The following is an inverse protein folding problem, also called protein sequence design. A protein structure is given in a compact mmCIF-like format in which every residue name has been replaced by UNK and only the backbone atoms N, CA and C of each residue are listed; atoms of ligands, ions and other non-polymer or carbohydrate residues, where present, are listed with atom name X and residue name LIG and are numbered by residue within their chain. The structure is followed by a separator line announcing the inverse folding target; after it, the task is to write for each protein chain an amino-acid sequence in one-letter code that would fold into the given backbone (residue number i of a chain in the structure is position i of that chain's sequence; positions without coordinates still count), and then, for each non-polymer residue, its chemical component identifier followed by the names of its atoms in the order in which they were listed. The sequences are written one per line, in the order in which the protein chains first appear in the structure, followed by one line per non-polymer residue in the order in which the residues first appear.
data_IF_932294168858
#
_entry.id   IF_932294168858
#
_cell.length_a   1.000
_cell.length_b   1.000
_cell.length_c   1.000
_cell.angle_alpha   90.00
_cell.angle_beta   90.00
_cell.angle_gamma   90.00
#
_symmetry.space_group_name_H-M   'P 1'
#
loop_
_entity.id
_entity.type
_entity.pdbx_description
1 polymer ?
#
# COMPACT_ATOMS: atom_id res chain seq x y z
N UNK A 1 -12.39 -53.11 -11.84
CA UNK A 1 -12.51 -51.71 -11.96
C UNK A 1 -11.74 -50.70 -11.46
N UNK A 2 -10.51 -50.02 -11.38
CA UNK A 2 -9.91 -49.51 -11.05
C UNK A 2 -10.29 -47.99 -10.97
N UNK A 3 -11.00 -47.07 -9.95
CA UNK A 3 -11.40 -44.92 -10.06
C UNK A 3 -10.67 -44.61 -9.94
N UNK A 4 -10.11 -43.83 -11.00
CA UNK A 4 -9.13 -42.85 -11.52
C UNK A 4 -9.81 -41.73 -10.45
N UNK A 5 -9.27 -41.53 -9.47
CA UNK A 5 -9.80 -39.89 -8.67
C UNK A 5 -9.27 -38.87 -9.56
N UNK A 6 -9.82 -38.45 -10.17
CA UNK A 6 -8.80 -36.55 -10.89
C UNK A 6 -9.10 -36.22 -9.92
N UNK A 7 -8.16 -35.50 -8.72
CA UNK A 7 -7.60 -34.66 -8.16
C UNK A 7 -7.41 -33.12 -9.53
N UNK A 8 -8.88 -32.45 -9.38
CA UNK A 8 -8.81 -31.07 -9.90
C UNK A 8 -7.78 -30.26 -9.08
N UNK A 9 -6.33 -29.35 -9.22
CA UNK A 9 -5.64 -28.53 -8.09
C UNK A 9 -6.36 -27.34 -8.91
N UNK A 10 -7.33 -26.48 -8.60
CA UNK A 10 -7.28 -25.10 -8.87
C UNK A 10 -6.02 -24.67 -8.73
N UNK A 11 -5.57 -23.86 -9.08
CA UNK A 11 -4.46 -23.28 -8.92
C UNK A 11 -5.35 -21.66 -9.38
N UNK A 12 -5.95 -20.98 -8.28
CA UNK A 12 -6.38 -20.19 -8.93
C UNK A 12 -5.46 -19.06 -8.28
N UNK A 13 -4.77 -18.63 -9.49
CA UNK A 13 -3.82 -17.52 -9.63
C UNK A 13 -4.67 -16.76 -9.50
N UNK A 14 -4.49 -15.83 -8.37
CA UNK A 14 -4.96 -14.59 -8.07
C UNK A 14 -4.46 -13.36 -8.81
N UNK A 15 -5.22 -12.94 -10.24
CA UNK A 15 -4.63 -11.97 -10.86
C UNK A 15 -5.02 -11.04 -9.93
N UNK A 16 -4.45 -9.78 -9.07
CA UNK A 16 -5.16 -8.71 -9.06
C UNK A 16 -5.61 -7.92 -10.19
N UNK A 17 -6.95 -7.37 -9.93
CA UNK A 17 -7.61 -6.20 -10.56
C UNK A 17 -7.18 -5.64 -10.94
N UNK A 18 -6.63 -5.30 -12.60
CA UNK A 18 -6.44 -3.56 -12.48
C UNK A 18 -7.82 -2.39 -12.65
N UNK A 19 -7.71 -1.42 -11.85
CA UNK A 19 -8.64 -0.81 -11.19
C UNK A 19 -8.18 0.76 -12.23
N UNK A 20 -9.67 0.69 -13.13
CA UNK A 20 -9.61 2.06 -14.23
C UNK A 20 -8.49 1.65 -15.08
N UNK A 21 -8.60 0.30 -15.36
CA UNK A 21 -7.25 0.37 -16.64
C UNK A 21 -7.29 1.48 -17.91
N UNK A 22 -6.05 1.91 -18.04
CA UNK A 22 -5.97 2.70 -19.01
C UNK A 22 -5.96 4.23 -18.66
N UNK A 23 -6.16 4.25 -16.89
CA UNK A 23 -5.76 6.12 -16.60
C UNK A 23 -4.84 6.16 -15.69
N UNK A 24 -4.25 7.10 -15.77
CA UNK A 24 -3.35 7.64 -14.86
C UNK A 24 -3.05 8.90 -14.10
N UNK A 25 -2.16 9.35 -13.82
CA UNK A 25 -2.28 10.57 -13.22
C UNK A 25 -3.36 11.19 -12.33
N UNK A 26 -3.61 12.03 -12.41
CA UNK A 26 -4.95 12.78 -11.53
C UNK A 26 -6.28 12.32 -11.72
N UNK A 27 -6.38 12.30 -12.75
CA UNK A 27 -7.48 11.62 -13.31
C UNK A 27 -7.31 10.32 -12.31
N UNK A 28 -7.02 9.33 -12.52
CA UNK A 28 -7.01 7.95 -11.68
C UNK A 28 -7.00 8.80 -9.85
N UNK A 29 -6.32 9.68 -9.92
CA UNK A 29 -5.89 9.88 -8.53
C UNK A 29 -7.14 10.58 -7.68
N UNK A 30 -8.48 10.83 -8.82
CA UNK A 30 -9.78 11.43 -8.74
C UNK A 30 -10.73 10.25 -8.72
N UNK A 31 -10.43 9.57 -9.44
CA UNK A 31 -11.53 8.31 -9.83
C UNK A 31 -11.40 7.79 -8.04
N UNK A 32 -9.89 7.31 -8.23
CA UNK A 32 -9.75 6.63 -6.74
C UNK A 32 -10.41 7.06 -5.40
N UNK A 33 -10.25 8.78 -5.02
CA UNK A 33 -10.97 9.46 -3.93
C UNK A 33 -12.23 9.07 -4.13
N UNK A 34 -12.88 9.45 -5.03
CA UNK A 34 -14.61 9.56 -5.56
C UNK A 34 -14.77 8.20 -4.99
N UNK A 35 -14.35 6.86 -5.20
CA UNK A 35 -14.94 5.60 -5.41
C UNK A 35 -14.42 5.06 -3.88
N UNK A 36 -13.28 5.43 -3.26
CA UNK A 36 -12.63 4.58 -2.17
C UNK A 36 -12.44 5.32 -0.73
N UNK A 37 -13.02 6.53 -0.88
CA UNK A 37 -12.96 7.52 0.32
C UNK A 37 -14.45 6.95 1.10
N UNK A 38 -14.15 6.97 2.62
CA UNK A 38 -15.04 6.59 3.05
C UNK A 38 -16.05 7.17 3.69
N UNK A 39 -17.28 7.26 3.59
CA UNK A 39 -17.91 8.04 3.84
C UNK A 39 -18.39 8.43 5.38
N UNK A 40 -18.22 7.52 6.43
CA UNK A 40 -18.23 7.44 7.28
C UNK A 40 -16.91 6.55 8.06
N UNK A 41 -16.50 7.00 9.17
CA UNK A 41 -15.74 5.94 10.37
C UNK A 41 -16.83 5.58 11.71
N UNK A 42 -15.97 4.78 12.41
CA UNK A 42 -17.15 4.72 13.27
C UNK A 42 -16.13 5.46 14.84
N UNK A 43 -15.10 6.40 14.95
CA UNK A 43 -15.08 6.63 14.89
C UNK A 43 -13.52 6.35 16.35
N UNK A 44 -12.63 7.10 16.85
CA UNK A 44 -11.36 6.69 16.97
C UNK A 44 -11.25 5.58 18.29
N UNK A 45 -12.01 5.50 19.48
CA UNK A 45 -12.19 4.71 20.36
C UNK A 45 -12.67 2.56 19.46
N UNK A 46 -13.86 2.84 18.96
CA UNK A 46 -14.71 1.95 18.66
C UNK A 46 -14.02 1.66 17.40
N UNK A 47 -13.16 2.13 16.33
CA UNK A 47 -12.60 2.13 15.20
C UNK A 47 -11.74 1.07 15.72
N UNK A 48 -10.70 1.52 16.81
CA UNK A 48 -9.32 0.49 17.29
C UNK A 48 -9.93 -0.92 18.15
N UNK A 49 -11.49 -0.81 18.91
CA UNK A 49 -12.00 -2.12 19.47
C UNK A 49 -12.01 -2.79 18.31
N UNK A 50 -12.62 -2.55 17.23
CA UNK A 50 -13.25 -3.85 16.90
C UNK A 50 -11.93 -3.79 15.40
N UNK A 51 -11.19 -2.85 14.83
CA UNK A 51 -10.06 -3.46 14.62
C UNK A 51 -9.11 -4.26 15.10
N UNK A 52 -8.83 -4.01 16.74
CA UNK A 52 -8.36 -5.55 17.40
C UNK A 52 -9.08 -6.87 17.36
N UNK A 53 -10.49 -6.80 17.45
CA UNK A 53 -10.95 -7.40 17.84
C UNK A 53 -11.55 -8.79 16.94
N UNK A 54 -12.11 -7.85 15.66
CA UNK A 54 -12.57 -8.54 14.92
C UNK A 54 -12.30 -8.60 13.30
N UNK A 55 -10.88 -7.51 13.66
CA UNK A 55 -10.05 -7.34 12.22
C UNK A 55 -8.25 -8.06 12.25
N UNK A 56 -7.99 -7.80 13.30
CA UNK A 56 -6.31 -8.10 13.62
C UNK A 56 -6.22 -9.03 14.34
N UNK A 57 -7.33 -9.86 14.70
CA UNK A 57 -7.49 -10.74 16.10
C UNK A 57 -7.36 -11.93 15.02
N UNK A 58 -6.41 -12.60 15.31
CA UNK A 58 -5.92 -14.13 14.37
C UNK A 58 -5.51 -15.05 15.60
N UNK A 59 -6.20 -16.62 15.46
CA UNK A 59 -5.77 -17.48 16.40
C UNK A 59 -6.25 -17.08 18.06
N UNK A 60 -6.95 -15.94 18.18
CA UNK A 60 -7.26 -15.22 19.46
C UNK A 60 -6.03 -14.47 20.01
N UNK A 61 -5.35 -13.93 19.29
CA UNK A 61 -4.03 -13.14 19.73
C UNK A 61 -4.19 -11.95 18.84
N UNK A 62 -3.34 -10.98 19.09
CA UNK A 62 -3.27 -9.61 18.13
C UNK A 62 -1.77 -9.51 18.04
N UNK A 63 -1.21 -9.06 17.22
CA UNK A 63 0.12 -9.00 16.50
C UNK A 63 0.71 -7.29 16.31
N UNK A 64 1.67 -7.08 16.58
CA UNK A 64 2.08 -6.50 16.39
C UNK A 64 2.55 -5.74 15.03
N UNK A 65 2.24 -4.55 14.34
CA UNK A 65 2.87 -4.55 12.97
C UNK A 65 4.52 -4.24 13.11
N UNK A 66 5.41 -3.76 13.63
CA UNK A 66 6.96 -3.42 13.88
C UNK A 66 7.35 -4.57 14.45
N UNK A 67 6.48 -5.82 14.96
CA UNK A 67 7.67 -6.71 16.23
C UNK A 67 7.14 -7.98 16.10
N UNK A 68 5.91 -8.25 15.15
CA UNK A 68 5.22 -9.76 15.69
C UNK A 68 5.01 -9.95 17.11
N UNK A 69 5.73 -9.21 18.21
CA UNK A 69 5.08 -8.86 19.66
C UNK A 69 3.46 -9.19 19.73
N UNK A 70 3.21 -10.33 20.32
CA UNK A 70 1.36 -10.57 20.39
C UNK A 70 1.05 -10.86 21.68
N UNK A 71 -0.35 -10.45 22.09
CA UNK A 71 -0.98 -10.45 23.16
C UNK A 71 -2.32 -11.40 22.79
N UNK A 72 -2.43 -12.40 24.00
CA UNK A 72 -3.46 -13.08 23.62
C UNK A 72 -4.90 -12.21 23.69
N UNK A 73 -6.23 -11.92 23.37
CA UNK A 73 -7.30 -10.99 23.23
C UNK A 73 -8.29 -12.49 23.81
N UNK A 74 -8.68 -11.91 24.95
CA UNK A 74 -9.95 -13.26 25.31
C UNK A 74 -11.45 -12.34 24.95
N UNK A 75 -11.99 -13.24 24.67
CA UNK A 75 -13.78 -12.54 24.07
C UNK A 75 -14.03 -11.85 25.21
N UNK A 76 -15.02 -10.81 24.88
CA UNK A 76 -15.63 -10.56 25.42
C UNK A 76 -14.96 -9.47 26.48
N UNK A 77 -13.95 -9.08 26.56
CA UNK A 77 -12.90 -8.15 26.88
C UNK A 77 -13.40 -6.77 26.20
N UNK A 78 -12.99 -5.53 26.74
CA UNK A 78 -12.97 -4.29 26.07
C UNK A 78 -11.08 -4.53 25.61
N UNK A 79 -10.77 -3.92 24.36
CA UNK A 79 -9.82 -5.04 23.34
C UNK A 79 -9.03 -3.72 23.59
N UNK A 80 -9.04 -2.42 23.46
CA UNK A 80 -8.01 -1.51 23.14
C UNK A 80 -7.36 -1.31 24.56
N UNK A 81 -8.24 -1.22 25.86
CA UNK A 81 -7.96 -1.07 26.70
C UNK A 81 -6.99 -2.61 27.88
N UNK A 82 -7.60 -4.06 26.99
CA UNK A 82 -6.69 -4.97 27.37
C UNK A 82 -5.57 -4.88 26.46
N UNK A 83 -5.46 -4.71 25.04
CA UNK A 83 -3.84 -4.55 24.62
C UNK A 83 -3.32 -3.38 25.52
N UNK A 84 -3.90 -2.40 25.58
CA UNK A 84 -3.04 -1.42 26.39
C UNK A 84 -2.25 -2.26 27.72
N UNK A 85 -2.92 -2.12 28.49
CA UNK A 85 -2.70 -3.26 29.83
C UNK A 85 -1.53 -3.85 29.76
N UNK A 86 -1.13 -4.79 28.18
CA UNK A 86 -0.38 -5.79 27.85
C UNK A 86 0.49 -5.02 26.83
N UNK A 87 0.90 -4.07 26.77
CA UNK A 87 2.13 -3.16 26.06
C UNK A 87 1.88 -2.84 24.75
N UNK A 88 0.85 -2.99 24.16
CA UNK A 88 0.35 -2.65 22.94
C UNK A 88 -0.22 -1.43 22.79
N UNK A 89 -0.72 -0.82 21.68
CA UNK A 89 -1.48 0.64 21.65
C UNK A 89 -1.61 0.51 20.02
N UNK A 90 -2.24 1.77 19.13
CA UNK A 90 -2.86 1.73 17.92
C UNK A 90 -0.81 2.87 17.34
N UNK A 91 -1.02 2.39 16.66
CA UNK A 91 0.17 2.55 15.31
C UNK A 91 -0.96 3.42 14.42
N UNK A 92 -0.36 4.84 13.80
CA UNK A 92 -0.85 5.52 13.10
C UNK A 92 -0.11 5.39 11.74
N UNK A 93 0.03 4.80 10.87
CA UNK A 93 1.43 4.24 10.01
C UNK A 93 1.59 5.62 9.35
N UNK A 94 0.33 6.59 8.94
CA UNK A 94 0.40 7.74 8.42
C UNK A 94 0.37 8.63 10.31
N UNK A 95 1.23 9.63 10.30
CA UNK A 95 1.12 10.08 11.88
C UNK A 95 0.00 11.21 11.62
N UNK A 96 -0.43 11.17 13.13
CA UNK A 96 -1.09 12.24 13.27
C UNK A 96 -1.00 13.79 13.61
N UNK A 97 0.65 14.06 13.71
CA UNK A 97 1.47 14.90 13.29
C UNK A 97 1.56 15.43 12.16
N UNK A 98 0.56 14.79 10.59
CA UNK A 98 0.74 15.07 9.91
C UNK A 98 -1.01 15.33 9.13
N UNK A 99 -1.52 15.66 9.85
CA UNK A 99 -3.14 15.69 9.79
C UNK A 99 -4.15 14.33 9.94
N UNK A 100 -3.82 13.41 10.28
CA UNK A 100 -4.67 12.39 10.87
C UNK A 100 -5.62 12.89 12.18
N UNK A 101 -5.92 14.10 12.32
CA UNK A 101 -6.22 14.57 13.88
C UNK A 101 -7.60 14.54 13.51
N UNK A 102 -8.52 15.00 12.80
CA UNK A 102 -10.03 14.46 12.43
C UNK A 102 -10.55 13.06 11.77
N UNK A 103 -12.15 13.35 11.88
CA UNK A 103 -12.51 12.21 11.11
C UNK A 103 -12.52 12.66 9.43
N UNK A 104 -12.55 11.99 8.26
CA UNK A 104 -12.53 10.15 9.09
C UNK A 104 -10.92 10.12 8.63
N UNK A 105 -10.08 11.14 8.89
CA UNK A 105 -8.98 10.68 8.72
C UNK A 105 -8.24 9.51 9.90
N UNK A 106 -8.40 10.38 11.34
CA UNK A 106 -7.65 9.50 12.03
C UNK A 106 -8.43 8.39 12.74
N UNK A 107 -9.55 7.87 12.19
CA UNK A 107 -10.09 6.44 12.78
C UNK A 107 -10.19 5.40 11.34
N UNK A 108 -9.81 5.90 10.17
CA UNK A 108 -9.72 5.08 8.83
C UNK A 108 -8.86 3.90 9.03
N UNK A 109 -9.72 2.41 9.32
CA UNK A 109 -8.84 1.25 9.43
C UNK A 109 -7.67 1.05 8.67
N UNK A 110 -7.47 1.25 7.58
CA UNK A 110 -6.40 1.24 6.46
C UNK A 110 -4.97 1.83 6.77
N UNK A 111 -5.17 2.48 7.77
CA UNK A 111 -4.06 3.19 8.22
C UNK A 111 -3.44 2.73 9.93
N UNK A 112 -4.42 2.38 10.68
CA UNK A 112 -4.09 1.94 11.91
C UNK A 112 -3.90 0.75 11.90
N UNK A 113 -2.83 0.47 12.54
CA UNK A 113 -2.60 -0.77 13.33
C UNK A 113 -1.93 -1.16 14.67
N UNK A 114 -2.35 -2.17 15.27
CA UNK A 114 -1.64 -2.67 16.74
C UNK A 114 -0.19 -2.85 16.40
N UNK A 115 0.41 -1.94 17.72
CA UNK A 115 1.68 -2.08 17.52
C UNK A 115 2.65 -2.30 19.45
N UNK A 116 3.25 -2.42 19.62
CA UNK A 116 4.12 -2.26 20.33
C UNK A 116 4.58 -1.12 21.27
N UNK A 117 4.12 -1.02 22.27
CA UNK A 117 4.03 0.73 22.63
C UNK A 117 5.34 1.50 22.83
N UNK A 118 6.16 0.65 23.30
CA UNK A 118 7.62 1.22 23.03
C UNK A 118 7.85 1.46 21.92
N UNK A 119 7.92 0.27 20.49
CA UNK A 119 8.28 0.89 19.44
C UNK A 119 7.33 1.60 18.98
N UNK A 120 6.13 1.45 18.80
CA UNK A 120 5.22 3.03 18.26
C UNK A 120 5.94 3.88 18.99
N UNK A 121 6.36 4.44 20.28
CA UNK A 121 7.04 5.35 20.27
C UNK A 121 7.98 5.90 20.23
N UNK A 122 8.98 4.95 19.71
CA UNK A 122 10.36 5.00 19.38
C UNK A 122 10.27 5.10 17.63
N UNK A 123 9.07 4.86 16.58
CA UNK A 123 8.48 5.45 15.68
C UNK A 123 8.52 6.75 15.23
N UNK A 124 7.24 7.15 16.57
CA UNK A 124 6.94 8.32 16.47
C UNK A 124 7.05 9.14 15.19
N UNK A 125 6.79 10.13 14.95
CA UNK A 125 6.94 10.13 13.15
C UNK A 125 7.76 10.55 12.24
N UNK A 126 8.87 9.50 12.14
CA UNK A 126 9.99 9.40 11.64
C UNK A 126 9.48 9.11 10.55
N UNK A 127 9.91 9.51 9.23
CA UNK A 127 9.60 9.04 7.90
C UNK A 127 10.04 7.51 7.80
N UNK A 128 9.70 6.62 6.72
CA UNK A 128 10.02 5.05 6.79
C UNK A 128 11.45 5.47 5.59
N UNK A 129 12.14 4.07 5.67
CA UNK A 129 13.49 4.20 4.90
C UNK A 129 14.09 3.12 5.32
N UNK A 130 15.17 2.94 4.63
CA UNK A 130 16.13 1.63 4.44
C UNK A 130 17.37 2.28 5.80
N UNK A 131 17.68 1.81 6.69
CA UNK A 131 18.54 1.87 7.51
C UNK A 131 19.80 0.99 7.26
N UNK A 132 21.53 1.65 7.44
CA UNK A 132 22.30 1.11 7.23
C UNK A 132 22.68 0.36 8.53
N UNK A 133 22.79 -0.69 8.48
CA UNK A 133 22.82 -2.37 9.97
C UNK A 133 23.79 -0.89 11.11
N UNK A 134 25.26 -0.26 10.55
CA UNK A 134 26.32 0.00 11.22
C UNK A 134 25.81 1.26 11.85
N UNK A 135 24.62 2.09 11.07
CA UNK A 135 24.15 3.44 11.48
C UNK A 135 22.60 3.36 12.47
N UNK A 136 22.38 2.07 12.46
CA UNK A 136 21.17 1.98 13.26
C UNK A 136 21.23 1.96 15.14
N UNK A 137 20.67 2.38 15.17
CA UNK A 137 20.69 2.59 17.29
C UNK A 137 20.27 1.99 17.48
N UNK A 138 19.13 1.15 17.23
CA UNK A 138 18.36 0.21 18.01
C UNK A 138 16.94 -0.11 17.26
N UNK A 139 17.22 -2.03 17.31
CA UNK A 139 16.79 -2.98 16.54
C UNK A 139 15.73 -3.39 17.52
N UNK A 140 14.19 -3.64 16.99
CA UNK A 140 13.03 -3.95 17.55
C UNK A 140 12.23 -5.85 17.16
N UNK A 141 12.55 -6.56 17.47
CA UNK A 141 11.58 -7.73 17.45
C UNK A 141 10.75 -8.58 18.51
N UNK A 142 9.48 -8.71 18.56
CA UNK A 142 8.96 -9.15 19.67
C UNK A 142 9.10 -8.57 20.97
N UNK A 143 9.54 -8.84 22.28
CA UNK A 143 9.84 -8.38 23.32
C UNK A 143 11.33 -7.69 23.29
N UNK A 144 11.97 -8.28 22.13
CA UNK A 144 13.50 -7.74 21.87
C UNK A 144 13.51 -6.00 21.82
N UNK A 145 14.62 -5.49 22.53
CA UNK A 145 15.16 -4.17 22.17
C UNK A 145 16.77 -4.50 22.17
N UNK A 146 17.73 -4.11 21.10
CA UNK A 146 18.75 -3.82 21.39
C UNK A 146 19.60 -2.61 20.62
N UNK A 147 20.60 -2.57 21.06
CA UNK A 147 21.65 -1.20 20.47
C UNK A 147 22.66 -2.54 20.05
N UNK A 148 22.98 -3.49 19.70
CA UNK A 148 23.79 -4.20 18.90
C UNK A 148 23.13 -4.90 17.50
N UNK A 149 23.96 -4.64 16.28
CA UNK A 149 23.39 -5.87 15.72
C UNK A 149 22.68 -7.29 15.33
N UNK A 150 21.70 -7.32 15.37
CA UNK A 150 20.99 -8.86 15.76
C UNK A 150 22.22 -10.08 14.40
N UNK A 151 22.24 -11.30 15.68
CA UNK A 151 23.10 -11.82 14.69
C UNK A 151 22.68 -12.97 13.77
N UNK A 152 21.19 -13.13 13.60
CA UNK A 152 20.61 -14.03 12.68
C UNK A 152 19.08 -13.09 12.73
N UNK A 153 18.30 -13.68 11.71
CA UNK A 153 16.66 -13.09 11.26
C UNK A 153 16.78 -11.44 11.30
N UNK A 154 18.08 -11.13 10.58
CA UNK A 154 17.59 -9.43 10.98
C UNK A 154 16.91 -8.83 10.00
N UNK A 155 16.13 -9.54 9.56
CA UNK A 155 14.90 -9.33 8.89
C UNK A 155 13.75 -8.77 9.29
N UNK A 156 13.77 -9.80 10.58
CA UNK A 156 12.47 -9.49 11.33
C UNK A 156 12.65 -8.35 12.33
N UNK A 157 13.79 -8.02 12.50
CA UNK A 157 14.15 -6.58 13.28
C UNK A 157 13.18 -5.41 12.37
N UNK A 158 12.56 -4.59 13.50
CA UNK A 158 12.71 -3.03 12.91
C UNK A 158 13.75 -2.14 13.12
N UNK A 159 13.61 -1.32 12.99
CA UNK A 159 14.99 -0.57 13.09
C UNK A 159 15.32 0.54 13.09
N UNK A 160 15.35 1.51 14.47
CA UNK A 160 15.01 2.77 14.91
C UNK A 160 16.70 3.56 13.91
N UNK A 161 16.62 4.49 13.25
CA UNK A 161 17.86 5.67 12.91
C UNK A 161 18.05 7.03 13.34
N UNK A 162 18.61 7.02 14.25
CA UNK A 162 18.46 8.27 14.98
C UNK A 162 19.43 9.87 14.38
N UNK A 163 19.96 9.36 13.18
CA UNK A 163 21.17 9.97 12.60
C UNK A 163 20.66 10.44 11.13
N UNK A 164 20.19 9.59 10.21
CA UNK A 164 19.21 9.75 9.36
C UNK A 164 17.19 9.91 9.62
N UNK A 165 17.26 10.02 10.58
CA UNK A 165 15.68 10.55 10.95
C UNK A 165 14.37 9.62 10.38
N UNK A 166 15.01 8.05 10.66
CA UNK A 166 14.21 7.25 9.78
C UNK A 166 13.87 6.00 10.90
N UNK A 167 12.74 5.48 10.24
CA UNK A 167 12.04 3.84 11.05
C UNK A 167 12.13 3.22 9.84
N UNK A 168 12.81 2.08 9.37
CA UNK A 168 12.70 0.86 9.08
C UNK A 168 12.37 -0.15 9.59
N UNK A 169 10.96 -0.59 9.02
CA UNK A 169 10.15 -1.37 9.41
C UNK A 169 10.59 -2.80 9.27
N UNK A 170 10.15 -4.38 9.82
CA UNK A 170 10.64 -5.23 9.36
C UNK A 170 10.11 -5.78 7.58
N UNK A 171 11.22 -6.61 7.13
CA UNK A 171 10.62 -6.88 5.84
C UNK A 171 9.81 -7.17 5.26
N UNK A 172 9.35 -8.66 6.28
CA UNK A 172 7.87 -8.55 5.81
C UNK A 172 6.31 -7.48 6.03
N UNK A 173 6.43 -6.90 6.18
CA UNK A 173 5.89 -5.70 6.35
C UNK A 173 5.57 -4.31 5.37
N UNK A 174 6.60 -4.32 4.70
CA UNK A 174 7.46 -3.14 4.25
C UNK A 174 6.29 -2.37 2.94
N UNK A 175 5.22 -3.54 2.01
CA UNK A 175 4.76 -3.51 1.41
C UNK A 175 3.46 -3.06 1.74
N UNK A 176 2.73 -3.49 2.64
CA UNK A 176 1.79 -3.16 4.18
C UNK A 176 1.55 -2.05 4.14
N UNK A 177 2.82 -1.42 4.16
CA UNK A 177 2.99 0.03 5.04
C UNK A 177 2.89 1.04 3.94
N UNK A 178 3.47 0.37 3.20
CA UNK A 178 3.65 1.15 1.69
C UNK A 178 2.23 1.57 1.15
N UNK A 179 1.47 0.73 1.05
CA UNK A 179 0.06 0.29 0.40
C UNK A 179 -0.97 1.26 1.30
N UNK A 180 -0.79 1.08 2.41
CA UNK A 180 -1.01 1.81 3.16
C UNK A 180 -0.82 3.39 3.73
N UNK A 181 0.36 3.70 3.33
CA UNK A 181 0.77 5.43 3.54
C UNK A 181 0.07 5.62 1.76
N UNK A 182 0.67 5.40 0.87
CA UNK A 182 -0.25 5.74 -0.77
C UNK A 182 -1.74 6.21 -0.32
N UNK A 183 -2.21 4.96 0.39
CA UNK A 183 -3.85 4.61 0.31
C UNK A 183 -3.82 5.89 1.19
N UNK A 184 -3.22 6.63 2.13
CA UNK A 184 -3.86 7.49 2.94
C UNK A 184 -3.49 8.48 2.63
N UNK A 185 -2.71 9.20 1.66
CA UNK A 185 -1.79 10.28 0.99
C UNK A 185 -2.61 10.63 -0.35
N UNK A 186 -3.44 9.32 -0.67
CA UNK A 186 -3.75 9.55 -1.68
C UNK A 186 -5.27 10.41 -1.56
N UNK A 187 -6.16 9.66 -0.42
CA UNK A 187 -7.24 9.94 -0.17
C UNK A 187 -7.73 11.85 0.90
N UNK A 188 -6.42 11.35 1.18
CA UNK A 188 -6.44 12.86 2.05
C UNK A 188 -5.21 13.83 1.72
N UNK A 189 -4.38 14.10 0.90
CA UNK A 189 -3.53 14.91 0.71
C UNK A 189 -4.21 16.20 0.46
N UNK A 190 -5.12 16.55 -0.17
CA UNK A 190 -5.98 17.77 -0.36
C UNK A 190 -7.00 18.14 0.65
N UNK A 191 -7.00 17.91 1.80
CA UNK A 191 -7.50 18.60 2.84
C UNK A 191 -6.10 19.21 3.67
N UNK A 192 -7.34 20.69 4.05
CA UNK A 192 -6.38 21.70 4.38
C UNK A 192 -5.32 21.16 5.66
N UNK A 193 -6.13 20.30 6.36
CA UNK A 193 -5.51 20.36 8.00
C UNK A 193 -4.18 19.53 7.86
N UNK A 194 -3.90 18.42 6.61
CA UNK A 194 -2.77 17.46 5.72
C UNK A 194 -1.48 18.39 5.50
N UNK A 195 -2.47 19.60 4.67
CA UNK A 195 -1.34 20.61 3.71
C UNK A 195 -0.77 21.21 5.02
N UNK A 196 -1.51 22.20 5.76
CA UNK A 196 -1.03 22.80 6.66
C UNK A 196 0.30 22.21 7.71
N UNK A 197 -0.01 20.71 8.31
CA UNK A 197 1.04 20.33 8.67
C UNK A 197 1.90 19.70 8.02
N UNK A 198 2.25 19.59 6.71
CA UNK A 198 3.27 19.49 6.27
C UNK A 198 2.97 18.19 5.57
N UNK A 199 2.14 17.75 5.42
CA UNK A 199 2.01 16.02 4.99
C UNK A 199 2.73 15.58 3.58
N UNK A 200 2.58 16.79 2.57
CA UNK A 200 3.20 16.93 1.37
C UNK A 200 4.73 16.72 1.30
N UNK A 201 5.24 17.21 2.38
CA UNK A 201 6.78 16.90 2.46
C UNK A 201 7.32 16.09 3.05
N UNK A 202 6.32 15.65 4.09
CA UNK A 202 6.37 14.22 4.61
C UNK A 202 6.32 13.18 3.93
N UNK A 203 5.56 12.87 2.87
CA UNK A 203 5.30 12.11 2.43
C UNK A 203 6.40 12.07 1.26
N UNK A 204 6.99 13.11 0.12
CA UNK A 204 7.63 13.81 -0.40
C UNK A 204 8.95 12.43 -0.49
N UNK A 205 9.37 12.94 0.82
CA UNK A 205 10.78 12.20 1.28
C UNK A 205 10.97 10.62 1.34
N UNK A 206 10.08 10.14 1.02
CA UNK A 206 9.91 8.62 1.51
C UNK A 206 9.22 7.91 0.07
N UNK A 207 8.20 8.63 -0.60
CA UNK A 207 7.91 8.11 -1.71
C UNK A 207 8.53 7.06 -2.75
N UNK A 208 9.49 7.35 -3.03
CA UNK A 208 10.60 6.31 -3.74
C UNK A 208 10.45 5.07 -3.27
N UNK A 209 10.99 5.21 -1.94
CA UNK A 209 11.17 4.12 -0.89
C UNK A 209 9.78 3.14 -0.60
N UNK A 210 8.90 3.62 -0.60
CA UNK A 210 7.34 3.00 -0.57
C UNK A 210 7.33 2.51 -1.96
N UNK A 211 7.37 2.68 -3.20
CA UNK A 211 7.59 2.72 -3.94
C UNK A 211 8.10 1.32 -4.33
N UNK A 212 9.26 0.94 -3.79
CA UNK A 212 10.31 -0.08 -4.15
C UNK A 212 9.62 -1.19 -3.64
N UNK A 213 9.29 -0.91 -1.93
CA UNK A 213 9.05 -1.90 -1.00
C UNK A 213 7.18 -1.75 -1.56
N UNK A 214 6.29 -1.32 -2.27
CA UNK A 214 4.72 -1.97 -2.96
C UNK A 214 5.45 -3.00 -3.78
N UNK A 215 6.73 -3.12 -4.66
CA UNK A 215 7.28 -3.86 -5.79
C UNK A 215 7.73 -4.87 -4.73
N UNK A 216 8.63 -4.89 -3.58
CA UNK A 216 9.61 -6.01 -3.63
C UNK A 216 8.60 -6.94 -2.46
N UNK A 217 7.42 -6.57 -2.07
CA UNK A 217 6.21 -7.22 -0.85
C UNK A 217 4.93 -6.54 -1.70
N UNK A 218 4.54 -7.45 -2.45
CA UNK A 218 3.22 -7.97 -3.14
C UNK A 218 2.07 -7.82 -2.33
N UNK A 219 0.96 -7.72 -2.40
CA UNK A 219 -0.36 -8.34 -1.86
C UNK A 219 -0.08 -9.01 -1.54
N UNK A 220 -0.55 -9.65 0.03
CA UNK A 220 -0.84 -11.01 0.13
C UNK A 220 -1.97 -11.09 0.84
N UNK A 221 -2.23 -12.60 1.10
CA UNK A 221 -3.84 -13.27 1.55
C UNK A 221 -4.08 -12.40 2.84
N UNK A 222 -3.31 -12.33 4.01
CA UNK A 222 -3.36 -11.93 5.19
C UNK A 222 -3.78 -10.32 5.06
N UNK A 223 -3.21 -9.32 3.67
CA UNK A 223 -3.26 -7.87 3.43
C UNK A 223 -4.82 -7.90 3.12
N UNK A 224 -4.95 -8.47 1.99
CA UNK A 224 -6.39 -8.75 1.22
C UNK A 224 -7.50 -9.52 2.06
N UNK A 225 -7.55 -10.27 2.66
CA UNK A 225 -8.02 -10.61 3.81
C UNK A 225 -8.36 -9.16 4.87
N UNK A 226 -7.50 -8.95 4.98
CA UNK A 226 -7.61 -7.51 6.22
C UNK A 226 -8.35 -6.05 5.61
N UNK A 227 -8.55 -6.28 4.26
CA UNK A 227 -8.34 -5.23 3.23
C UNK A 227 -10.02 -5.16 3.22
N UNK A 228 -10.65 -6.85 3.18
CA UNK A 228 -11.67 -6.66 2.91
C UNK A 228 -12.76 -7.21 3.98
N UNK A 229 -12.26 -7.47 5.35
CA UNK A 229 -12.56 -7.19 6.69
C UNK A 229 -12.85 -5.83 7.11
N UNK A 230 -12.25 -4.86 6.59
CA UNK A 230 -12.05 -3.01 7.34
C UNK A 230 -13.38 -3.05 6.41
N UNK A 231 -13.64 -3.58 4.72
CA UNK A 231 -14.60 -2.66 4.01
C UNK A 231 -15.71 -3.27 4.52
N UNK A 232 -15.87 -4.51 5.06
CA UNK A 232 -17.52 -4.82 5.48
C UNK A 232 -17.96 -4.17 6.60
N UNK A 233 -16.95 -3.06 7.79
CA UNK A 233 -16.87 -3.11 8.86
C UNK A 233 -16.84 -0.72 8.07
N UNK A 234 -16.23 -0.81 7.71
CA UNK A 234 -15.98 0.63 7.53
C UNK A 234 -16.60 1.27 5.91
N UNK A 235 -16.93 0.29 4.96
CA UNK A 235 -17.68 0.24 3.91
C UNK A 235 -16.68 0.43 2.40
N UNK A 236 -15.42 0.19 2.63
CA UNK A 236 -14.73 0.71 1.67
C UNK A 236 -12.88 -0.40 1.57
N UNK A 237 -12.81 -0.61 0.85
CA UNK A 237 -11.54 -1.26 0.51
C UNK A 237 -10.28 -0.78 0.21
N UNK A 238 -9.11 -0.47 0.98
CA UNK A 238 -7.75 -0.04 0.19
C UNK A 238 -7.60 -0.16 -1.56
N UNK A 239 -7.83 0.37 -1.87
CA UNK A 239 -7.41 0.17 -3.72
C UNK A 239 -6.13 -0.36 -4.05
N UNK A 240 -4.92 0.27 -3.18
CA UNK A 240 -3.70 0.03 -3.51
C UNK A 240 -3.50 -1.42 -2.88
N UNK A 241 -4.62 -2.25 -2.59
CA UNK A 241 -3.93 -3.99 -2.32
C UNK A 241 -4.81 -4.68 -3.35
N UNK A 242 -6.13 -3.83 -3.85
CA UNK A 242 -6.50 -4.73 -5.02
C UNK A 242 -5.68 -4.16 -6.16
N UNK A 243 -5.04 -3.02 -6.54
CA UNK A 243 -4.51 -2.90 -7.48
C UNK A 243 -3.07 -2.01 -7.40
N UNK A 244 -1.72 -3.17 -7.41
CA UNK A 244 -0.74 -2.19 -6.50
C UNK A 244 0.35 -1.52 -7.76
N UNK A 245 -0.59 -1.57 -8.78
CA UNK A 245 -0.14 -0.86 -10.13
C UNK A 245 -0.30 1.05 -9.77
N UNK A 246 -1.69 0.99 -8.93
CA UNK A 246 -1.59 2.42 -8.70
C UNK A 246 -1.09 3.23 -8.08
N UNK A 247 0.14 2.59 -7.35
CA UNK A 247 1.17 3.31 -7.19
C UNK A 247 2.21 4.24 -8.35
N UNK A 248 2.47 2.81 -9.16
CA UNK A 248 3.27 3.75 -10.21
C UNK A 248 2.08 4.52 -11.46
N UNK A 249 1.05 4.14 -11.48
CA UNK A 249 -0.22 4.69 -12.16
C UNK A 249 -0.83 6.27 -11.83
N UNK A 250 -0.21 6.28 -10.36
CA UNK A 250 -0.59 7.79 -9.84
C UNK A 250 0.18 8.28 -10.20
N UNK A 251 0.88 7.82 -9.65
CA UNK A 251 2.32 8.64 -8.93
C UNK A 251 3.68 8.47 -9.30
N UNK A 252 3.85 7.82 -10.68
CA UNK A 252 5.07 7.55 -11.54
C UNK A 252 5.10 6.94 -12.68
N UNK A 253 4.04 7.62 -13.12
CA UNK A 253 3.63 7.31 -14.52
C UNK A 253 4.41 7.78 -15.51
N UNK A 254 4.98 8.45 -15.33
CA UNK A 254 6.27 9.39 -16.68
C UNK A 254 7.23 8.31 -16.02
N UNK A 255 7.47 7.18 -15.10
CA UNK A 255 8.27 5.63 -15.45
C UNK A 255 8.14 4.58 -16.26
N UNK A 256 6.69 4.66 -16.45
CA UNK A 256 6.02 3.50 -17.16
C UNK A 256 6.91 3.20 -18.54
N UNK A 257 6.64 2.00 -19.00
CA UNK A 257 7.83 1.74 -20.23
C UNK A 257 6.54 2.19 -21.44
N UNK A 258 7.26 3.09 -22.45
CA UNK A 258 6.77 3.52 -23.67
C UNK A 258 5.26 2.52 -24.11
N UNK A 259 4.34 2.61 -24.17
CA UNK A 259 3.57 1.80 -25.27
C UNK A 259 2.78 0.47 -23.68
N UNK A 260 3.01 0.26 -22.43
CA UNK A 260 2.83 -0.37 -21.89
C UNK A 260 1.82 -0.06 -21.26
N UNK A 261 0.73 -0.08 -21.21
CA UNK A 261 -0.69 0.09 -20.93
C UNK A 261 -1.36 -0.43 -19.99
N UNK A 262 -1.17 -1.64 -19.55
CA UNK A 262 -1.09 -2.98 -18.45
C UNK A 262 -0.34 -2.51 -17.46
N UNK A 263 0.62 -1.78 -17.60
CA UNK A 263 1.78 -1.57 -16.37
C UNK A 263 2.27 -2.84 -15.88
N UNK A 264 2.31 -4.20 -17.31
CA UNK A 264 2.89 -5.64 -16.90
C UNK A 264 4.21 -5.50 -17.00
N UNK A 265 5.14 -4.20 -17.52
CA UNK A 265 6.50 -4.38 -17.96
C UNK A 265 6.76 -5.29 -19.27
N UNK A 266 6.21 -5.49 -20.18
CA UNK A 266 6.11 -6.14 -21.26
C UNK A 266 5.05 -6.13 -22.38
N UNK A 267 5.95 -5.04 -23.31
CA UNK A 267 5.31 -4.68 -24.69
C UNK A 267 4.67 -5.56 -25.41
N UNK A 268 3.42 -6.11 -25.58
CA UNK A 268 2.68 -7.11 -26.26
C UNK A 268 1.44 -6.86 -26.66
N UNK A 269 0.42 -8.13 -27.43
CA UNK A 269 -0.68 -8.02 -28.13
C UNK A 269 -1.87 -7.65 -27.51
N UNK A 270 -1.87 -7.73 -26.03
CA UNK A 270 -2.80 -6.71 -24.54
C UNK A 270 -2.40 -5.44 -24.99
N UNK A 271 -1.40 -4.57 -24.90
CA UNK A 271 -1.38 -2.88 -25.26
C UNK A 271 -1.99 -2.61 -26.36
N UNK A 272 -1.99 -3.28 -27.99
CA UNK A 272 -2.19 -3.06 -28.68
C UNK A 272 -3.90 -2.78 -28.59
N UNK A 273 -4.20 -4.43 -28.35
CA UNK A 273 -5.69 -3.79 -28.19
C UNK A 273 -6.42 -2.66 -26.74
N UNK A 274 -5.34 -2.36 -25.80
CA UNK A 274 -5.96 -1.02 -24.58
C UNK A 274 -5.61 0.22 -26.09
N UNK A 275 -4.74 0.23 -26.87
CA UNK A 275 -4.30 1.35 -27.70
C UNK A 275 -5.58 1.86 -28.71
N UNK A 276 -5.85 0.34 -29.40
CA UNK A 276 -7.13 -0.01 -30.93
C UNK A 276 -8.66 0.76 -29.74
N UNK A 277 -8.59 0.48 -28.47
CA UNK A 277 -9.82 0.48 -27.56
C UNK A 277 -9.81 2.37 -27.38
N UNK A 278 -8.57 2.48 -27.28
CA UNK A 278 -8.54 4.20 -26.94
C UNK A 278 -9.18 4.73 -27.88
N UNK A 279 -8.69 4.22 -29.45
CA UNK A 279 -9.40 4.99 -30.78
C UNK A 279 -10.43 4.49 -30.96
N UNK A 280 -11.04 3.92 -30.52
CA UNK A 280 -12.80 3.47 -30.72
C UNK A 280 -13.78 4.09 -29.71
N UNK A 281 -13.21 4.50 -28.84
CA UNK A 281 -13.49 5.64 -27.92
C UNK A 281 -14.14 6.78 -28.18
N UNK A 282 -13.61 7.27 -29.21
CA UNK A 282 -13.56 8.57 -29.76
C UNK A 282 -12.79 9.86 -28.45
N UNK A 283 -12.72 9.22 -27.63
CA UNK A 283 -11.85 10.28 -25.99
C UNK A 283 -10.49 10.68 -26.90
N UNK A 284 -10.30 11.96 -26.88
CA UNK A 284 -8.95 12.39 -26.91
C UNK A 284 -7.97 11.48 -25.40
N UNK A 285 -7.04 11.38 -25.74
CA UNK A 285 -6.31 10.73 -24.23
C UNK A 285 -5.95 11.93 -23.52
N UNK A 286 -5.57 11.45 -22.12
CA UNK A 286 -5.22 12.66 -21.32
C UNK A 286 -3.92 12.74 -21.44
N UNK A 287 -3.45 13.71 -20.55
CA UNK A 287 -1.59 14.37 -21.11
C UNK A 287 -0.55 12.51 -20.49
N UNK A 288 -1.52 11.98 -19.39
CA UNK A 288 -0.26 10.84 -18.98
C UNK A 288 -0.61 9.65 -19.91
N UNK A 289 -1.89 9.30 -20.73
CA UNK A 289 -1.96 8.57 -21.48
C UNK A 289 -1.28 8.73 -22.59
N UNK A 290 -1.23 10.44 -23.27
CA UNK A 290 -0.80 10.04 -24.58
C UNK A 290 1.14 10.25 -24.12
N UNK A 291 1.53 10.82 -23.38
CA UNK A 291 2.95 10.44 -22.63
C UNK A 291 3.43 8.98 -22.75
N UNK A 292 2.59 8.26 -22.89
CA UNK A 292 2.74 6.58 -23.08
C UNK A 292 2.89 5.81 -24.20
N UNK A 293 1.06 6.66 -25.19
CA UNK A 293 1.07 6.06 -25.96
C UNK A 293 1.50 6.94 -27.97
N UNK A 294 2.30 8.00 -26.99
CA UNK A 294 2.62 8.53 -28.14
C UNK A 294 4.25 8.10 -28.42
N UNK A 295 4.37 7.06 -29.85
CA UNK A 295 5.56 6.64 -30.30
C UNK A 295 6.36 7.07 -30.81
N UNK A 296 5.52 8.18 -32.03
CA UNK A 296 6.55 8.76 -32.94
C UNK A 296 6.79 10.24 -32.25
N UNK A 297 6.51 10.67 -31.19
CA UNK A 297 6.65 11.74 -30.41
C UNK A 297 5.90 13.69 -31.06
N UNK A 298 4.88 12.76 -32.01
CA UNK A 298 4.04 13.91 -32.74
C UNK A 298 2.62 15.14 -31.84
N UNK A 299 3.03 14.56 -30.25
CA UNK A 299 1.79 15.11 -29.57
C UNK A 299 0.64 14.39 -29.65
N UNK A 300 -0.11 13.55 -30.85
CA UNK A 300 -1.36 13.29 -31.45
C UNK A 300 -1.11 11.51 -30.74
N UNK A 301 -1.97 10.63 -31.06
CA UNK A 301 -2.43 9.36 -30.76
C UNK A 301 -3.35 8.81 -32.17
N UNK A 302 -2.80 8.25 -32.85
CA UNK A 302 -3.27 8.14 -34.16
C UNK A 302 -2.85 6.41 -34.62
N UNK A 303 -3.25 6.11 -35.60
CA UNK A 303 -3.00 4.12 -36.28
C UNK A 303 -1.62 4.72 -36.27
N UNK A 304 -0.39 5.63 -36.79
CA UNK A 304 0.81 5.59 -36.62
C UNK A 304 1.27 5.22 -35.79
N UNK A 305 0.91 5.79 -34.49
CA UNK A 305 1.23 4.99 -33.07
C UNK A 305 1.41 3.60 -32.72
N UNK A 306 0.47 2.98 -33.43
CA UNK A 306 0.41 1.73 -33.10
C UNK A 306 1.23 0.47 -34.05
N UNK A 307 1.00 1.43 -35.41
CA UNK A 307 1.86 1.04 -36.40
C UNK A 307 3.11 0.72 -35.81
N UNK A 308 4.09 1.54 -35.05
CA UNK A 308 5.47 2.08 -34.74
C UNK A 308 5.63 0.86 -33.37
N UNK A 309 4.40 1.02 -32.45
CA UNK A 309 4.05 -0.49 -31.21
C UNK A 309 4.40 -1.33 -31.72
N UNK A 310 3.84 -1.94 -32.67
CA UNK A 310 3.57 -3.03 -33.48
C UNK A 310 4.68 -4.15 -34.45
N UNK A 311 5.81 -2.65 -34.69
CA UNK A 311 6.61 -3.18 -35.36
C UNK A 311 7.92 -3.11 -34.14
N UNK A 312 7.74 -2.67 -33.19
CA UNK A 312 9.15 -2.75 -31.91
C UNK A 312 8.36 -4.10 -31.37
N UNK A 313 7.44 -4.78 -31.27
CA UNK A 313 6.73 -5.97 -30.47
C UNK A 313 7.02 -7.46 -31.90
N UNK A 314 6.95 -6.77 -32.87
CA UNK A 314 7.76 -8.45 -34.00
C UNK A 314 9.10 -8.16 -34.02
N UNK A 315 9.75 -6.89 -33.71
CA UNK A 315 11.18 -7.00 -33.86
C UNK A 315 11.90 -7.47 -32.73
N UNK A 316 11.31 -7.65 -31.48
CA UNK A 316 11.85 -8.46 -30.40
C UNK A 316 11.68 -9.89 -30.50
N UNK A 317 10.95 -10.94 -31.08
CA UNK A 317 10.20 -11.83 -31.28
C UNK A 317 11.46 -12.82 -32.23
#
# INVERSE_FOLDING_TARGET
MKSKIILFIIVSIIHSEILFQGVFGDDLKSLIINNYTPNTTLGYNQARDVMYANVDRINGSVKGIYTNYSVNLPNGVDASTHLYNNGMNCEHTWPQSFGAISEPQKSDMHHLRPCKSNVNSARGNMPFGESNDNQTYKWYWQNVESTNIPNSQIDQYSERNTTAQIFEPREDVKGDIARGMFYFYTLYSDEEIVIESGGDSFFSIQKNILLDWNNYDPPDDFEITRSNLIANIQGNLNPFVIDPTLVSRIYFWNQILAGDLNVDNSLNIIDIVLMVDLIFSQTAPTYEQLYIIDSNNDNDFNISDIVLFVQTIVEEV
#
